data_IF_674383050447
#
_entry.id   IF_674383050447
#
_cell.length_a   1.000
_cell.length_b   1.000
_cell.length_c   1.000
_cell.angle_alpha   90.00
_cell.angle_beta   90.00
_cell.angle_gamma   90.00
#
_symmetry.space_group_name_H-M   'P 1'
#
loop_
_entity.id
_entity.type
_entity.pdbx_description
1 polymer ?
#
# COMPACT_ATOMS: atom_id res chain seq x y z
N UNK A 1 19.88 -3.79 -9.48
CA UNK A 1 18.08 -3.29 -9.65
C UNK A 1 17.71 -3.97 -8.47
N UNK A 2 16.80 -3.76 -7.21
CA UNK A 2 16.34 -4.89 -6.16
C UNK A 2 15.43 -5.00 -7.21
N UNK A 3 14.91 -6.29 -7.08
CA UNK A 3 13.33 -6.59 -6.74
C UNK A 3 12.44 -5.81 -6.44
N UNK A 4 11.28 -5.64 -6.63
CA UNK A 4 10.20 -5.68 -5.79
C UNK A 4 9.66 -6.47 -5.05
N UNK A 5 9.62 -5.85 -3.10
CA UNK A 5 9.07 -6.36 -2.60
C UNK A 5 7.89 -7.54 -2.85
N UNK A 6 6.89 -7.21 -3.82
CA UNK A 6 6.40 -7.94 -4.12
C UNK A 6 6.02 -8.89 -5.34
N UNK A 7 7.20 -8.96 -5.76
CA UNK A 7 7.72 -9.38 -7.07
C UNK A 7 7.52 -11.29 -7.15
N UNK A 8 7.96 -11.80 -5.95
CA UNK A 8 7.99 -13.28 -5.90
C UNK A 8 6.41 -13.54 -5.56
N UNK A 9 5.30 -12.66 -4.51
CA UNK A 9 4.13 -12.98 -4.69
C UNK A 9 3.15 -12.65 -6.05
N UNK A 10 3.92 -12.02 -6.75
CA UNK A 10 2.87 -11.86 -7.79
C UNK A 10 3.05 -12.27 -8.86
N UNK A 11 3.88 -13.05 -9.15
CA UNK A 11 4.68 -14.01 -9.53
C UNK A 11 3.57 -15.40 -9.45
N UNK A 12 3.51 -15.83 -8.49
CA UNK A 12 2.98 -16.68 -7.85
C UNK A 12 1.71 -16.76 -8.29
N UNK A 13 0.89 -14.92 -8.20
CA UNK A 13 -0.64 -14.73 -8.48
C UNK A 13 -0.54 -15.09 -9.97
N UNK A 14 0.27 -14.64 -10.77
CA UNK A 14 0.00 -15.15 -11.95
C UNK A 14 0.77 -14.14 -13.60
N UNK A 15 1.32 -13.01 -12.32
CA UNK A 15 1.47 -11.81 -13.02
C UNK A 15 2.86 -11.82 -13.42
N UNK A 16 3.09 -11.29 -14.74
CA UNK A 16 3.96 -11.19 -15.61
C UNK A 16 4.52 -9.88 -15.44
N UNK A 17 5.89 -9.33 -15.81
CA UNK A 17 6.40 -7.33 -15.62
C UNK A 17 5.86 -7.50 -17.08
N UNK A 18 5.24 -6.04 -17.12
CA UNK A 18 4.57 -5.36 -18.01
C UNK A 18 5.50 -4.41 -18.11
N UNK A 19 5.18 -3.70 -19.66
CA UNK A 19 5.36 -2.03 -19.85
C UNK A 19 4.28 -1.62 -19.01
N UNK A 20 4.56 0.08 -18.64
CA UNK A 20 3.97 0.84 -17.74
C UNK A 20 2.88 1.01 -18.51
N UNK A 21 1.37 0.99 -17.86
CA UNK A 21 0.27 1.81 -18.34
C UNK A 21 0.51 3.19 -18.63
N UNK A 22 -0.73 3.31 -19.29
CA UNK A 22 -0.89 4.66 -20.43
C UNK A 22 -0.55 5.58 -19.10
N UNK A 23 -0.33 6.92 -18.68
CA UNK A 23 -0.30 7.76 -17.84
C UNK A 23 0.74 7.34 -16.83
N UNK A 24 1.36 6.44 -16.35
CA UNK A 24 2.63 6.43 -15.70
C UNK A 24 3.75 6.46 -16.28
N UNK A 25 4.41 7.32 -15.53
CA UNK A 25 5.76 8.05 -16.04
C UNK A 25 6.99 6.70 -16.14
N UNK A 26 7.85 7.06 -16.86
CA UNK A 26 8.97 5.99 -16.58
C UNK A 26 9.69 5.53 -15.13
N UNK A 27 9.35 5.96 -14.00
CA UNK A 27 9.67 5.81 -12.30
C UNK A 27 9.24 4.62 -12.15
N UNK A 28 7.55 3.83 -12.82
CA UNK A 28 6.99 2.78 -12.26
C UNK A 28 7.07 1.82 -13.02
N UNK A 29 6.93 0.66 -12.13
CA UNK A 29 6.83 -0.55 -13.22
C UNK A 29 5.65 -1.30 -12.98
N UNK A 30 5.31 -1.96 -13.80
CA UNK A 30 3.64 -2.83 -14.20
C UNK A 30 4.03 -3.95 -14.09
N UNK A 31 3.29 -4.71 -13.11
CA UNK A 31 2.72 -6.13 -13.68
C UNK A 31 1.12 -6.13 -14.36
N UNK A 32 0.88 -7.42 -15.47
CA UNK A 32 0.13 -7.85 -15.63
C UNK A 32 -0.50 -8.84 -15.35
N UNK A 33 -1.56 -9.36 -15.17
CA UNK A 33 -2.33 -10.98 -15.21
C UNK A 33 -3.22 -10.57 -16.69
N UNK A 34 -3.12 -11.47 -17.08
CA UNK A 34 -4.49 -11.75 -18.75
C UNK A 34 -4.80 -13.13 -18.24
N UNK A 35 -4.65 -13.90 -17.53
CA UNK A 35 -5.26 -15.50 -17.32
C UNK A 35 -6.38 -15.78 -16.82
N UNK A 36 -6.55 -16.96 -16.78
CA UNK A 36 -8.00 -17.59 -16.96
C UNK A 36 -8.50 -17.12 -15.15
N UNK A 37 -7.17 -17.07 -14.40
CA UNK A 37 -7.55 -16.74 -13.14
C UNK A 37 -7.45 -15.82 -12.10
N UNK A 38 -6.78 -14.63 -12.96
CA UNK A 38 -6.29 -12.95 -12.70
C UNK A 38 -6.52 -12.02 -13.72
N UNK A 39 -6.73 -11.10 -13.84
CA UNK A 39 -7.00 -10.09 -14.54
C UNK A 39 -7.01 -8.73 -14.22
N UNK A 40 -6.00 -7.85 -14.87
CA UNK A 40 -5.90 -6.77 -14.00
C UNK A 40 -3.82 -6.40 -14.38
N UNK A 41 -3.99 -5.45 -13.42
CA UNK A 41 -2.85 -4.75 -13.28
C UNK A 41 -2.16 -4.53 -11.64
N UNK A 42 -0.78 -4.49 -11.29
CA UNK A 42 0.05 -4.02 -10.49
C UNK A 42 0.70 -3.27 -10.85
N UNK A 43 0.81 -1.93 -10.41
CA UNK A 43 1.93 -0.97 -10.45
C UNK A 43 2.86 -0.72 -9.65
N UNK A 44 3.89 -0.64 -9.04
CA UNK A 44 4.83 -0.21 -8.26
C UNK A 44 5.75 0.94 -8.81
N UNK A 45 6.06 1.78 -7.94
CA UNK A 45 7.06 2.78 -7.66
C UNK A 45 8.15 2.81 -6.36
N UNK A 46 9.51 2.77 -6.23
CA UNK A 46 10.74 2.45 -5.49
C UNK A 46 11.38 3.07 -6.14
N UNK A 47 11.61 4.88 -5.72
CA UNK A 47 13.07 4.91 -6.12
C UNK A 47 13.93 4.53 -5.58
N UNK A 48 15.24 4.65 -5.79
CA UNK A 48 17.06 4.70 -5.48
C UNK A 48 16.66 3.48 -4.43
N UNK A 49 17.35 3.83 -2.89
CA UNK A 49 17.67 2.75 -2.11
C UNK A 49 16.03 2.05 -1.73
N UNK A 50 15.31 2.08 -1.97
CA UNK A 50 14.02 1.18 -1.47
C UNK A 50 13.41 1.51 -0.21
N UNK A 51 13.78 3.02 0.65
CA UNK A 51 13.07 3.15 1.65
C UNK A 51 11.12 2.94 1.60
N UNK A 52 11.22 3.77 0.56
CA UNK A 52 9.42 3.24 0.56
C UNK A 52 9.27 3.30 -0.62
N UNK A 53 7.57 2.98 -0.78
CA UNK A 53 7.11 2.60 -2.16
C UNK A 53 5.53 3.05 -2.34
N UNK A 54 5.24 3.18 -3.15
CA UNK A 54 3.91 3.62 -3.67
C UNK A 54 3.41 2.52 -4.66
N UNK A 55 2.26 1.84 -4.14
CA UNK A 55 1.49 0.34 -4.81
C UNK A 55 0.44 0.52 -5.32
N UNK A 56 -0.07 0.40 -6.64
CA UNK A 56 -1.31 0.32 -7.09
C UNK A 56 -1.74 -0.69 -7.47
N UNK A 57 -3.02 -0.87 -6.49
CA UNK A 57 -3.49 -2.24 -6.92
C UNK A 57 -4.84 -2.20 -7.96
N UNK A 58 -4.57 -2.54 -9.11
CA UNK A 58 -6.27 -2.65 -10.22
C UNK A 58 -5.74 -3.94 -10.78
N UNK A 59 -7.02 -4.95 -10.30
CA UNK A 59 -6.91 -6.22 -10.51
C UNK A 59 -8.25 -7.19 -9.74
N UNK A 60 -8.50 -8.51 -10.64
CA UNK A 60 -9.68 -9.29 -10.26
C UNK A 60 -8.97 -10.53 -10.19
N UNK A 61 -9.33 -11.48 -8.94
CA UNK A 61 -9.04 -12.53 -9.20
C UNK A 61 -10.35 -12.92 -9.43
N UNK A 62 -10.35 -14.59 -10.37
CA UNK A 62 -11.64 -14.86 -10.88
C UNK A 62 -11.87 -15.70 -9.58
N UNK A 63 -11.35 -16.53 -8.32
CA UNK A 63 -11.39 -17.72 -7.69
C UNK A 63 -10.98 -16.81 -6.20
N UNK A 64 -11.15 -17.50 -5.22
CA UNK A 64 -10.62 -16.63 -3.92
C UNK A 64 -9.13 -16.64 -3.57
N UNK A 65 -8.41 -15.42 -3.61
CA UNK A 65 -7.09 -15.90 -3.70
C UNK A 65 -6.57 -15.72 -2.05
N UNK A 66 -5.94 -16.75 -1.39
CA UNK A 66 -5.28 -17.15 -0.03
C UNK A 66 -4.20 -16.36 -0.27
N UNK A 67 -3.76 -15.23 0.49
CA UNK A 67 -2.38 -14.52 0.72
C UNK A 67 -1.59 -15.34 2.38
N UNK A 68 -0.31 -16.09 2.01
CA UNK A 68 0.09 -17.13 2.89
C UNK A 68 1.23 -16.64 2.09
N UNK A 69 2.21 -15.20 2.91
CA UNK A 69 3.07 -15.25 2.37
C UNK A 69 3.93 -14.50 3.30
N UNK A 70 5.50 -14.39 3.51
CA UNK A 70 6.06 -13.91 4.12
C UNK A 70 7.03 -13.02 3.82
N UNK A 71 6.51 -12.01 3.85
CA UNK A 71 6.70 -10.63 3.52
C UNK A 71 8.08 -9.95 4.06
N UNK A 72 8.96 -9.23 3.32
CA UNK A 72 10.11 -8.51 4.20
C UNK A 72 9.35 -7.59 5.43
N UNK A 73 9.58 -6.93 6.40
CA UNK A 73 9.47 -5.85 7.16
C UNK A 73 8.99 -4.85 6.42
N UNK A 74 8.14 -4.22 6.49
CA UNK A 74 7.29 -3.04 5.93
C UNK A 74 6.00 -2.14 7.07
N UNK A 75 5.60 -1.24 7.00
CA UNK A 75 4.61 -0.35 7.41
C UNK A 75 3.68 0.30 6.02
N UNK A 76 2.50 -0.23 6.23
CA UNK A 76 1.63 0.08 4.96
C UNK A 76 0.54 0.64 5.35
N UNK A 77 0.42 1.78 4.66
CA UNK A 77 -1.02 2.22 4.52
C UNK A 77 -1.54 2.65 3.28
N UNK A 78 -2.97 1.58 3.02
CA UNK A 78 -3.65 1.40 1.80
C UNK A 78 -5.26 2.30 1.95
N UNK A 79 -5.27 2.73 0.82
CA UNK A 79 -6.99 3.25 0.37
C UNK A 79 -7.22 2.03 -0.22
N UNK A 80 -8.02 1.62 0.14
CA UNK A 80 -9.27 0.38 -0.75
C UNK A 80 -10.26 1.26 -1.58
N UNK A 81 -10.35 1.66 -2.86
CA UNK A 81 -11.28 1.99 -3.20
C UNK A 81 -12.65 0.79 -3.46
N UNK A 82 -12.08 -0.28 -3.65
CA UNK A 82 -12.54 -1.89 -3.93
C UNK A 82 -11.66 -3.05 -3.49
N UNK A 83 -12.43 -3.58 -2.52
CA UNK A 83 -11.74 -5.10 -1.58
C UNK A 83 -13.34 -5.49 -1.47
N UNK A 84 -12.72 -7.03 -1.18
CA UNK A 84 -13.58 -7.54 -0.23
C UNK A 84 -12.71 -8.81 0.21
N UNK A 85 -12.98 -9.30 1.28
CA UNK A 85 -11.97 -10.50 2.18
C UNK A 85 -11.55 -10.14 3.45
N UNK A 86 -10.73 -11.16 4.07
CA UNK A 86 -10.38 -10.87 5.36
C UNK A 86 -8.98 -11.08 5.29
N UNK A 87 -8.40 -10.56 6.54
CA UNK A 87 -7.25 -10.97 7.66
C UNK A 87 -6.83 -11.25 8.40
N UNK A 88 -6.17 -12.50 8.90
CA UNK A 88 -6.26 -13.50 9.61
C UNK A 88 -5.57 -13.16 11.07
N UNK A 89 -5.06 -12.47 10.85
CA UNK A 89 -4.05 -11.96 12.29
C UNK A 89 -3.48 -10.48 11.68
N UNK A 90 -3.74 -9.80 12.62
CA UNK A 90 -5.57 -9.99 13.27
C UNK A 90 -6.59 -9.69 12.63
N UNK A 91 -7.56 -10.72 13.34
CA UNK A 91 -8.60 -10.86 12.32
C UNK A 91 -9.78 -9.92 11.89
N UNK A 92 -9.61 -9.59 10.44
CA UNK A 92 -10.55 -8.39 9.99
C UNK A 92 -10.91 -8.11 8.79
N UNK A 93 -12.14 -7.79 8.64
CA UNK A 93 -12.63 -7.43 7.43
C UNK A 93 -12.25 -6.32 6.63
N UNK A 94 -11.84 -6.56 5.04
CA UNK A 94 -11.37 -5.54 4.00
C UNK A 94 -13.06 -5.46 3.30
N UNK A 95 -12.96 -3.84 3.71
CA UNK A 95 -14.32 -3.23 3.08
C UNK A 95 -13.60 -2.42 2.23
N UNK A 96 -14.54 -2.39 1.11
CA UNK A 96 -13.96 -1.20 0.05
C UNK A 96 -14.16 0.48 0.80
N UNK A 97 -13.89 1.47 0.28
CA UNK A 97 -13.77 2.64 0.41
C UNK A 97 -12.87 3.04 2.15
N UNK A 98 -12.18 2.17 2.27
CA UNK A 98 -11.74 1.98 3.84
C UNK A 98 -10.29 2.52 3.67
N UNK A 99 -9.92 3.15 4.82
CA UNK A 99 -7.70 3.40 4.90
C UNK A 99 -7.71 1.80 5.83
N UNK A 100 -7.16 1.40 5.60
CA UNK A 100 -5.79 0.25 6.50
C UNK A 100 -4.77 0.89 6.71
N UNK A 101 -4.08 0.81 8.03
CA UNK A 101 -2.71 0.74 8.53
C UNK A 101 -2.15 -0.59 8.74
N UNK A 102 -0.83 -1.02 8.73
CA UNK A 102 -0.65 -2.48 9.20
C UNK A 102 0.59 -2.16 8.90
N UNK A 103 1.39 -2.95 10.03
CA UNK A 103 2.64 -3.54 10.09
C UNK A 103 2.75 -5.05 9.52
N UNK A 104 3.70 -5.43 8.40
CA UNK A 104 3.93 -6.69 7.73
C UNK A 104 5.31 -6.43 8.11
N UNK A 105 5.36 -8.16 8.56
CA UNK A 105 7.02 -8.15 8.98
C UNK A 105 6.94 -8.93 10.31
N UNK A 106 7.69 -9.66 10.37
CA UNK A 106 7.63 -10.43 11.75
C UNK A 106 6.57 -12.13 11.35
N UNK A 107 6.13 -12.20 10.80
CA UNK A 107 5.75 -13.72 10.31
C UNK A 107 4.92 -13.86 9.40
N UNK A 108 4.01 -14.59 8.76
CA UNK A 108 3.57 -15.26 7.56
C UNK A 108 2.38 -13.81 7.98
N UNK A 109 2.03 -13.78 6.42
CA UNK A 109 0.75 -12.12 6.21
C UNK A 109 -0.44 -13.58 5.66
N UNK A 110 -1.47 -14.15 6.54
CA UNK A 110 -2.69 -14.32 5.73
C UNK A 110 -3.74 -13.97 5.71
N UNK A 111 -4.49 -14.43 4.94
CA UNK A 111 -5.66 -13.66 4.27
C UNK A 111 -6.25 -14.21 2.94
N UNK A 112 -7.60 -13.91 2.55
CA UNK A 112 -8.25 -14.21 1.69
C UNK A 112 -9.18 -12.98 1.20
N UNK A 113 -8.89 -12.65 -0.43
CA UNK A 113 -9.21 -12.13 -1.44
C UNK A 113 -10.43 -12.56 -2.00
N UNK A 114 -11.72 -12.21 -2.00
CA UNK A 114 -12.50 -13.37 -2.74
C UNK A 114 -12.65 -13.08 -4.13
N UNK A 115 -12.82 -13.61 -4.52
CA UNK A 115 -13.40 -13.95 -6.02
C UNK A 115 -14.36 -13.07 -6.60
N UNK A 116 -14.27 -12.25 -7.64
CA UNK A 116 -14.78 -11.69 -8.59
C UNK A 116 -15.09 -10.25 -8.20
N UNK A 117 -14.37 -9.82 -7.07
CA UNK A 117 -14.70 -8.33 -6.78
C UNK A 117 -12.99 -8.27 -6.96
N UNK A 118 -13.32 -6.66 -7.58
CA UNK A 118 -12.13 -5.94 -8.01
C UNK A 118 -11.06 -5.84 -6.79
N UNK A 119 -10.00 -6.28 -6.54
CA UNK A 119 -9.43 -5.27 -5.67
C UNK A 119 -8.73 -4.09 -6.18
N UNK A 120 -8.76 -3.18 -5.65
CA UNK A 120 -8.38 -2.19 -6.06
C UNK A 120 -7.93 -0.35 -5.07
N UNK A 121 -7.04 -0.43 -5.02
CA UNK A 121 -6.33 0.38 -3.96
C UNK A 121 -4.75 1.35 -4.13
N UNK A 122 -4.47 1.94 -3.50
CA UNK A 122 -3.21 3.14 -3.43
C UNK A 122 -3.00 2.55 -2.19
N UNK A 123 -1.23 1.99 -1.71
CA UNK A 123 -0.57 1.99 -0.32
C UNK A 123 0.49 2.79 -0.74
N UNK A 124 0.84 3.70 0.16
CA UNK A 124 2.32 3.90 1.10
C UNK A 124 2.47 2.71 1.51
N UNK A 125 4.03 2.86 1.12
CA UNK A 125 4.41 1.66 2.54
C UNK A 125 6.74 1.72 2.63
N UNK A 126 6.28 1.87 3.59
CA UNK A 126 7.82 2.10 4.58
C UNK A 126 8.86 1.36 5.04
N UNK A 127 9.97 0.72 4.89
CA UNK A 127 10.92 0.51 5.55
C UNK A 127 11.09 1.34 7.06
N UNK A 128 11.48 -0.57 7.67
CA UNK A 128 12.19 0.27 9.19
C UNK A 128 13.17 1.00 8.83
N UNK A 129 14.14 1.13 7.85
CA UNK A 129 15.12 2.05 7.52
C UNK A 129 14.50 3.74 7.25
N UNK A 130 13.55 3.48 6.62
CA UNK A 130 13.09 5.14 6.20
C UNK A 130 12.12 5.64 7.68
N UNK A 131 11.75 4.81 8.64
CA UNK A 131 11.87 5.07 9.83
C UNK A 131 12.90 5.97 10.64
N UNK A 132 13.73 4.54 10.66
CA UNK A 132 15.54 5.32 11.27
C UNK A 132 15.88 6.30 11.07
N UNK A 133 15.79 6.30 9.71
CA UNK A 133 16.79 7.40 9.29
C UNK A 133 16.01 9.03 8.78
N UNK A 134 14.63 8.56 8.95
CA UNK A 134 13.85 9.93 8.66
C UNK A 134 12.59 10.36 9.58
N UNK A 135 11.99 9.83 10.26
CA UNK A 135 10.95 9.75 10.85
C UNK A 135 11.97 9.87 12.20
N UNK A 136 12.45 9.33 12.88
CA UNK A 136 13.67 9.21 14.44
C UNK A 136 13.97 10.64 14.23
N UNK A 137 14.74 11.18 13.45
CA UNK A 137 15.92 12.31 12.91
C UNK A 137 14.69 13.84 13.11
N UNK A 138 13.73 13.67 12.55
CA UNK A 138 12.85 14.84 12.36
C UNK A 138 11.64 14.61 13.37
N UNK A 139 11.70 13.73 14.12
CA UNK A 139 10.38 13.51 15.36
C UNK A 139 11.18 13.06 16.80
N UNK A 140 12.31 12.63 16.80
CA UNK A 140 12.74 12.37 17.80
C UNK A 140 12.16 12.55 18.90
N UNK A 141 11.77 11.86 19.89
CA UNK A 141 11.10 12.34 21.69
C UNK A 141 9.85 12.47 21.11
N UNK A 142 8.75 12.71 20.01
CA UNK A 142 7.75 13.19 19.79
C UNK A 142 7.02 11.84 18.81
N UNK A 143 7.23 11.04 18.51
CA UNK A 143 6.90 9.94 17.81
C UNK A 143 7.71 8.78 18.00
N UNK A 144 6.92 7.91 19.56
CA UNK A 144 8.02 7.33 19.67
C UNK A 144 7.90 5.79 19.39
N UNK A 145 6.86 5.38 18.65
CA UNK A 145 6.25 3.96 17.87
C UNK A 145 5.42 4.14 16.94
N UNK A 146 6.22 4.43 15.31
CA UNK A 146 5.71 4.67 14.33
C UNK A 146 4.80 2.60 13.67
N UNK A 147 5.32 2.05 14.14
CA UNK A 147 4.75 0.99 13.93
C UNK A 147 2.96 0.71 14.75
N UNK A 148 3.14 1.31 15.88
CA UNK A 148 2.10 1.10 16.70
C UNK A 148 0.92 2.54 15.83
N UNK A 149 1.45 3.21 15.45
CA UNK A 149 0.71 4.04 14.87
C UNK A 149 0.12 3.62 13.34
N UNK A 150 1.09 2.76 12.51
CA UNK A 150 0.97 2.54 11.35
C UNK A 150 -0.51 1.30 12.01
N UNK A 151 -0.51 0.60 12.66
CA UNK A 151 -1.38 -0.46 13.42
C UNK A 151 -2.58 0.09 14.23
N UNK A 152 -2.73 1.17 14.29
CA UNK A 152 -3.62 1.80 15.42
C UNK A 152 -4.77 2.64 14.26
N UNK A 153 -4.01 2.84 13.08
CA UNK A 153 -4.97 3.22 12.02
C UNK A 153 -6.51 2.28 11.57
N UNK A 154 -6.06 0.99 11.97
CA UNK A 154 -6.82 -0.15 11.51
C UNK A 154 -7.74 0.25 10.74
N UNK A 155 -8.90 -0.41 10.05
CA UNK A 155 -9.68 -0.22 9.38
C UNK A 155 -10.45 1.46 9.30
N UNK A 156 -9.84 2.32 9.49
CA UNK A 156 -10.70 3.59 9.75
C UNK A 156 -11.37 4.55 8.68
N UNK A 157 -12.68 4.20 9.06
CA UNK A 157 -13.52 4.92 7.77
C UNK A 157 -13.60 5.85 7.86
N UNK A 158 -13.14 7.07 8.94
CA UNK A 158 -12.78 8.27 9.33
C UNK A 158 -11.54 9.12 9.18
N UNK A 159 -10.65 8.78 7.99
CA UNK A 159 -9.87 9.28 7.69
C UNK A 159 -10.02 10.40 6.29
N UNK A 160 -10.19 11.16 5.92
CA UNK A 160 -10.69 11.47 4.89
C UNK A 160 -9.59 12.19 4.12
N UNK A 161 -8.41 12.96 4.95
CA UNK A 161 -7.20 13.08 4.44
C UNK A 161 -6.47 12.53 3.98
N UNK A 162 -6.30 11.22 4.51
CA UNK A 162 -5.69 10.62 3.83
C UNK A 162 -5.91 9.83 2.63
N UNK A 163 -7.13 9.71 2.58
CA UNK A 163 -8.24 9.04 1.39
C UNK A 163 -8.30 10.23 0.32
N UNK A 164 -8.32 11.26 0.65
CA UNK A 164 -8.09 12.22 -0.45
C UNK A 164 -6.42 12.36 -0.70
N UNK A 165 -5.28 12.06 -0.17
CA UNK A 165 -4.09 11.79 -0.62
C UNK A 165 -3.93 10.57 -1.31
N UNK A 166 -3.90 9.19 -1.08
CA UNK A 166 -3.41 7.96 -1.82
C UNK A 166 -4.60 7.56 -3.10
N UNK A 167 -6.35 8.50 -3.07
CA UNK A 167 -6.98 8.75 -4.19
C UNK A 167 -6.43 10.01 -4.99
N UNK A 168 -5.58 10.86 -5.11
CA UNK A 168 -4.80 11.69 -5.78
C UNK A 168 -3.69 10.72 -6.51
N UNK A 169 -3.20 10.19 -5.86
CA UNK A 169 -1.92 8.68 -6.54
C UNK A 169 -2.46 7.59 -7.97
N UNK A 170 -4.09 8.00 -7.71
CA UNK A 170 -4.70 6.96 -8.67
C UNK A 170 -4.79 7.35 -9.77
N UNK A 171 -3.88 6.39 -10.81
CA UNK A 171 -3.64 7.41 -12.38
C UNK A 171 -4.80 7.33 -13.01
N UNK A 172 -4.73 8.88 -13.78
CA UNK A 172 -6.09 8.84 -14.63
C UNK A 172 -5.59 9.42 -15.95
N UNK A 173 -6.14 8.90 -17.15
CA UNK A 173 -6.35 9.41 -18.70
C UNK A 173 -5.81 10.89 -18.30
N UNK A 174 -4.88 10.84 -18.57
CA UNK A 174 -4.46 11.86 -19.14
C UNK A 174 -3.95 13.31 -17.86
N UNK A 175 -3.70 12.88 -16.63
CA UNK A 175 -2.45 13.05 -15.80
C UNK A 175 -1.34 13.34 -16.33
N UNK A 176 -0.62 14.38 -15.71
CA UNK A 176 0.65 14.45 -16.49
C UNK A 176 1.92 13.36 -15.64
N UNK A 177 2.67 13.55 -16.49
CA UNK A 177 3.45 12.61 -15.91
C UNK A 177 4.55 13.16 -14.61
N UNK A 178 4.32 12.44 -13.29
CA UNK A 178 4.90 13.29 -12.18
C UNK A 178 6.47 12.89 -12.02
N UNK A 179 7.04 13.71 -11.47
CA UNK A 179 8.56 13.45 -11.08
C UNK A 179 8.55 12.53 -9.95
N UNK A 180 9.63 12.08 -9.38
CA UNK A 180 9.94 11.68 -8.35
C UNK A 180 9.96 12.39 -6.73
N UNK A 181 9.81 13.42 -6.69
CA UNK A 181 10.15 14.66 -5.82
C UNK A 181 8.32 14.80 -5.28
N UNK A 182 7.20 14.30 -6.17
CA UNK A 182 5.83 14.86 -5.79
C UNK A 182 5.68 13.18 -5.46
N UNK A 183 6.20 12.31 -5.51
CA UNK A 183 5.87 11.01 -5.07
C UNK A 183 6.13 10.92 -3.65
N UNK A 184 7.47 11.67 -3.29
CA UNK A 184 8.52 11.49 -2.34
C UNK A 184 7.56 12.95 -1.23
N UNK A 185 7.08 13.78 -1.90
CA UNK A 185 6.05 14.44 -0.71
C UNK A 185 4.79 14.26 -0.47
N UNK A 186 4.40 12.75 -1.45
CA UNK A 186 3.25 12.37 -0.68
C UNK A 186 3.47 11.36 0.27
N UNK A 187 4.44 10.85 0.54
CA UNK A 187 4.86 9.80 1.61
C UNK A 187 5.15 10.56 3.04
N UNK A 188 5.87 11.74 2.53
CA UNK A 188 5.99 12.84 3.65
C UNK A 188 4.73 13.14 4.35
N UNK A 189 3.78 13.09 3.26
CA UNK A 189 2.60 13.87 3.94
C UNK A 189 1.78 13.01 4.29
N UNK A 190 1.63 11.30 3.79
CA UNK A 190 1.52 10.49 4.62
C UNK A 190 2.01 10.28 5.67
N UNK A 191 3.46 10.63 6.13
CA UNK A 191 3.49 10.65 7.52
C UNK A 191 3.40 11.44 8.52
N UNK A 192 3.16 12.09 8.10
CA UNK A 192 2.57 13.97 8.77
C UNK A 192 1.23 13.49 9.32
N UNK A 193 0.10 12.89 7.92
CA UNK A 193 -1.35 12.31 8.82
C UNK A 193 -0.89 11.40 9.56
N UNK A 194 -0.58 10.35 9.47
CA UNK A 194 -0.58 9.31 10.34
C UNK A 194 0.31 9.82 12.01
N UNK A 195 1.29 10.74 12.13
CA UNK A 195 1.92 11.17 13.27
C UNK A 195 0.36 11.79 14.16
N UNK A 196 -0.18 12.79 13.30
CA UNK A 196 -0.97 14.03 14.03
C UNK A 196 -2.55 13.46 14.04
N UNK A 197 -2.70 11.60 13.27
CA UNK A 197 -3.90 11.43 13.76
C UNK A 197 -3.57 10.33 15.39
N UNK A 198 -2.36 9.75 15.18
CA UNK A 198 -1.77 9.02 16.81
C UNK A 198 -1.73 10.02 17.72
N UNK A 199 -1.54 11.36 17.95
CA UNK A 199 -1.72 12.19 18.44
C UNK A 199 -2.69 12.21 19.51
N UNK A 200 -3.93 12.50 18.41
CA UNK A 200 -5.54 12.84 18.89
C UNK A 200 -6.11 12.02 19.55
N UNK A 201 -5.52 10.68 19.33
CA UNK A 201 -6.19 9.49 20.24
C UNK A 201 -7.57 8.58 18.91
N UNK A 202 -7.58 7.81 19.28
CA UNK A 202 -9.10 7.00 18.73
C UNK A 202 -10.37 8.61 18.84
N UNK A 203 -10.46 9.07 17.46
CA UNK A 203 -11.84 9.78 17.79
C UNK A 203 -12.87 8.95 18.52
N UNK A 204 -13.66 9.95 19.60
CA UNK A 204 -14.61 9.10 20.44
C UNK A 204 -15.26 9.22 19.34
N UNK A 205 -16.11 7.70 18.99
CA UNK A 205 -17.08 6.77 18.29
C UNK A 205 -18.59 7.72 19.06
#
# INVERSE_FOLDING_TARGET
MRESLHSPMLRSAGFAQALPAQGLGGFWRSWRCEGPECTGWFHFLSPGPALWSITIHDFTMRGDYIMDVEPPDYLTVTWFKSIAGEEFSPCRRLRPNSVWGQSIGGGPWKGVAHGGIPVQGVSIEITPEFSAQFLDRHYAGRFQDVERAFVALGAADGFPEMKALLSRLWPRPGDPEHGELYYEGAVLQAMGLIVERSRRGPAEA
#
